data_IF_715330536312
#
_entry.id   IF_715330536312
#
_cell.length_a   1.000
_cell.length_b   1.000
_cell.length_c   1.000
_cell.angle_alpha   90.00
_cell.angle_beta   90.00
_cell.angle_gamma   90.00
#
_symmetry.space_group_name_H-M   'P 1'
#
loop_
_entity.id
_entity.type
_entity.pdbx_description
1 polymer ?
#
# COMPACT_ATOMS: atom_id res chain seq x y z
N UNK A 1 9.78 -19.41 16.01
CA UNK A 1 8.94 -18.20 15.84
C UNK A 1 8.23 -18.30 14.13
N UNK A 2 6.96 -18.28 14.00
CA UNK A 2 6.39 -18.09 12.94
C UNK A 2 7.11 -16.93 12.22
N UNK A 3 7.76 -16.98 11.24
CA UNK A 3 7.91 -16.01 10.27
C UNK A 3 7.04 -15.42 9.92
N UNK A 4 6.50 -13.58 10.04
CA UNK A 4 5.55 -13.27 9.80
C UNK A 4 5.47 -13.07 8.33
N UNK A 5 3.77 -12.94 8.18
CA UNK A 5 3.12 -13.38 6.34
C UNK A 5 3.26 -12.25 5.67
N UNK A 6 3.33 -10.76 6.66
CA UNK A 6 3.41 -9.88 6.15
C UNK A 6 3.26 -8.44 7.12
N UNK A 7 4.02 -7.66 7.06
CA UNK A 7 4.54 -6.81 8.25
C UNK A 7 5.09 -5.34 7.69
N UNK A 8 5.61 -4.95 8.83
CA UNK A 8 6.72 -3.14 8.05
C UNK A 8 7.99 -4.01 7.80
N UNK A 9 8.61 -3.49 7.33
CA UNK A 9 9.91 -3.91 6.99
C UNK A 9 10.69 -3.98 7.72
N UNK A 10 11.93 -4.74 8.10
CA UNK A 10 12.92 -4.33 9.02
C UNK A 10 14.27 -4.10 8.69
N UNK A 11 14.38 -3.43 7.24
CA UNK A 11 15.20 -2.40 6.58
C UNK A 11 14.08 -2.11 4.81
N UNK A 12 14.65 -0.95 4.31
CA UNK A 12 13.76 -0.69 3.17
C UNK A 12 14.74 -1.31 2.04
N UNK A 13 13.70 -1.91 1.60
CA UNK A 13 13.56 -2.62 0.49
C UNK A 13 14.32 -1.73 -1.15
N UNK A 14 14.58 -1.73 -2.11
CA UNK A 14 14.49 -1.25 -3.27
C UNK A 14 13.46 -1.02 -4.02
N UNK A 15 13.26 0.35 -4.03
CA UNK A 15 11.96 0.86 -4.67
C UNK A 15 11.36 0.84 -5.80
N UNK A 16 10.63 0.02 -6.30
CA UNK A 16 10.08 0.11 -7.77
C UNK A 16 9.95 1.33 -8.57
N UNK A 17 10.16 1.06 -9.71
CA UNK A 17 10.40 2.45 -10.85
C UNK A 17 9.11 2.89 -11.06
N UNK A 18 7.96 2.13 -10.52
CA UNK A 18 6.58 2.61 -10.94
C UNK A 18 6.57 3.27 -9.57
N UNK A 19 7.20 3.43 -8.30
CA UNK A 19 6.82 3.82 -7.21
C UNK A 19 7.61 5.13 -7.14
N UNK A 20 9.00 4.69 -7.51
CA UNK A 20 9.44 6.20 -7.39
C UNK A 20 8.77 7.33 -8.69
N UNK A 21 8.32 6.81 -9.75
CA UNK A 21 7.55 7.95 -10.84
C UNK A 21 6.49 8.07 -9.78
N UNK A 22 5.59 7.27 -9.10
CA UNK A 22 4.47 8.16 -8.83
C UNK A 22 4.90 9.23 -7.54
N UNK A 23 5.66 8.62 -6.48
CA UNK A 23 6.37 9.76 -6.14
C UNK A 23 6.95 10.82 -6.16
N UNK A 24 7.09 10.93 -7.63
CA UNK A 24 8.29 12.13 -8.03
C UNK A 24 6.99 12.55 -8.65
N UNK A 25 5.75 12.23 -9.00
CA UNK A 25 4.62 12.87 -9.42
C UNK A 25 3.82 13.56 -7.95
N UNK A 26 3.91 13.34 -7.43
CA UNK A 26 2.88 13.18 -6.21
C UNK A 26 3.57 14.02 -4.66
N UNK A 27 4.65 13.78 -4.61
CA UNK A 27 6.05 14.47 -3.54
C UNK A 27 6.08 13.81 -2.71
N UNK A 28 7.48 13.96 -2.18
CA UNK A 28 7.70 13.24 -0.81
C UNK A 28 8.40 11.75 -1.31
N UNK A 29 9.37 11.61 -0.38
CA UNK A 29 10.49 10.12 -0.15
C UNK A 29 9.49 8.94 -0.24
N UNK A 30 9.51 8.30 -0.87
CA UNK A 30 8.99 7.21 -0.69
C UNK A 30 9.14 6.03 0.28
N UNK A 31 8.81 5.64 1.20
CA UNK A 31 9.27 4.77 2.43
C UNK A 31 8.31 3.52 2.83
N UNK A 32 8.95 2.61 2.76
CA UNK A 32 8.19 1.17 2.74
C UNK A 32 7.58 0.94 3.91
N UNK A 33 6.22 0.64 4.38
CA UNK A 33 5.48 0.57 5.46
C UNK A 33 5.11 -0.69 5.68
N UNK A 34 5.27 -1.30 4.51
CA UNK A 34 4.42 -2.73 4.68
C UNK A 34 5.22 -3.48 3.81
N UNK A 35 5.28 -5.50 3.50
CA UNK A 35 5.83 -5.93 2.27
C UNK A 35 5.31 -7.23 3.07
N UNK A 36 4.61 -8.05 2.11
CA UNK A 36 4.19 -9.76 2.43
C UNK A 36 5.49 -10.48 1.51
N UNK A 37 4.83 -12.04 1.96
CA UNK A 37 5.85 -12.87 1.15
C UNK A 37 5.46 -13.09 -0.35
N UNK A 38 4.21 -12.42 -0.28
CA UNK A 38 4.06 -12.98 -1.90
C UNK A 38 4.81 -11.79 -3.38
N UNK A 39 5.76 -10.71 -1.88
CA UNK A 39 6.54 -9.93 -3.02
C UNK A 39 5.90 -8.66 -3.20
N UNK A 40 4.72 -8.53 -2.81
CA UNK A 40 3.67 -7.47 -2.64
C UNK A 40 4.49 -6.23 -1.65
N UNK A 41 4.47 -5.06 -1.68
CA UNK A 41 5.01 -3.80 -0.51
C UNK A 41 3.75 -2.55 -1.05
N UNK A 42 3.74 -2.08 0.25
CA UNK A 42 2.89 -0.45 0.26
C UNK A 42 3.98 0.68 0.80
N UNK A 43 3.97 1.82 -0.27
CA UNK A 43 5.11 2.91 -0.08
C UNK A 43 3.84 3.84 0.38
N UNK A 44 4.88 4.58 1.65
CA UNK A 44 3.85 5.97 1.64
C UNK A 44 5.26 7.48 1.18
N UNK A 45 4.47 8.26 0.67
CA UNK A 45 4.92 9.73 0.16
C UNK A 45 3.80 10.34 0.54
N UNK A 46 4.20 11.89 0.88
CA UNK A 46 3.46 12.88 0.86
C UNK A 46 1.99 12.31 1.68
N UNK A 47 1.05 12.74 0.90
CA UNK A 47 -0.55 12.50 1.82
C UNK A 47 -0.95 11.70 0.36
N UNK A 48 0.29 10.21 -0.05
CA UNK A 48 -0.49 9.07 -0.60
C UNK A 48 0.37 7.66 -0.57
N UNK A 49 -0.32 6.58 -0.53
CA UNK A 49 -0.07 5.38 -0.49
C UNK A 49 -0.12 4.70 -1.81
N UNK A 50 1.39 4.12 -2.15
CA UNK A 50 1.28 2.71 -3.26
C UNK A 50 1.08 1.66 -2.90
N UNK A 51 0.35 0.83 -3.05
CA UNK A 51 0.47 -0.86 -3.15
C UNK A 51 1.71 -0.80 -4.46
N UNK A 52 2.42 -1.90 -4.14
CA UNK A 52 3.04 -2.44 -5.50
C UNK A 52 2.79 -3.94 -5.27
N UNK A 53 2.38 -4.63 -6.33
CA UNK A 53 2.34 -6.29 -6.88
C UNK A 53 3.26 -6.74 -7.93
N UNK A 54 4.24 -7.37 -7.91
CA UNK A 54 5.15 -7.56 -8.77
C UNK A 54 4.50 -8.63 -9.74
N UNK A 55 5.05 -8.92 -11.34
CA UNK A 55 4.20 -9.64 -12.06
C UNK A 55 4.50 -10.84 -11.75
N UNK A 56 3.10 -11.78 -11.93
CA UNK A 56 2.27 -13.14 -11.20
C UNK A 56 2.19 -13.27 -10.17
N UNK A 57 1.94 -11.73 -9.77
CA UNK A 57 1.36 -12.24 -8.20
C UNK A 57 0.04 -12.37 -8.29
N UNK A 58 -0.53 -13.26 -7.61
CA UNK A 58 -2.25 -14.05 -7.23
C UNK A 58 -3.30 -12.72 -7.46
N UNK A 59 -2.89 -11.99 -6.60
CA UNK A 59 -3.95 -10.64 -6.21
C UNK A 59 -4.04 -9.55 -7.32
N UNK A 60 -4.67 -8.86 -7.90
CA UNK A 60 -4.99 -7.84 -8.73
C UNK A 60 -5.09 -6.80 -8.06
N UNK A 61 -4.42 -5.63 -8.02
CA UNK A 61 -5.15 -4.25 -7.69
C UNK A 61 -5.37 -3.45 -8.29
N UNK A 62 -5.67 -3.54 -9.93
CA UNK A 62 -6.67 -3.21 -10.59
C UNK A 62 -8.15 -3.72 -10.27
N UNK A 63 -8.55 -4.74 -9.66
CA UNK A 63 -9.31 -5.26 -9.09
C UNK A 63 -10.29 -4.51 -8.01
N UNK A 64 -8.87 -4.42 -7.08
CA UNK A 64 -8.78 -3.52 -5.97
C UNK A 64 -9.47 -2.15 -5.89
N UNK A 65 -8.56 -1.28 -7.36
CA UNK A 65 -9.30 -0.25 -7.12
C UNK A 65 -10.62 0.01 -7.66
N UNK A 66 -10.71 -1.06 -8.68
CA UNK A 66 -12.44 -1.00 -8.98
C UNK A 66 -13.38 -1.28 -7.59
N UNK A 67 -12.69 -2.14 -6.64
CA UNK A 67 -13.60 -2.46 -5.68
C UNK A 67 -13.82 -0.73 -4.43
N UNK A 68 -12.24 -0.30 -4.59
CA UNK A 68 -12.56 0.85 -3.84
C UNK A 68 -13.75 2.24 -4.36
N UNK A 69 -13.65 1.70 -5.91
CA UNK A 69 -13.96 3.09 -6.33
C UNK A 69 -15.35 2.98 -6.00
N UNK A 70 -16.56 1.76 -6.11
CA UNK A 70 -17.39 1.47 -6.13
C UNK A 70 -17.34 1.39 -4.48
N UNK A 71 -16.81 1.12 -3.28
CA UNK A 71 -17.02 1.23 -1.96
C UNK A 71 -17.31 2.94 -1.89
N UNK A 72 -16.42 3.49 -2.06
CA UNK A 72 -15.98 5.13 -2.01
C UNK A 72 -17.09 6.10 -1.63
N UNK A 73 -18.55 5.40 -2.63
CA UNK A 73 -19.86 6.01 -2.55
C UNK A 73 -20.70 5.59 -1.26
N UNK A 74 -19.88 4.57 -0.79
CA UNK A 74 -20.92 3.87 0.20
C UNK A 74 -20.29 4.04 1.96
N UNK A 75 -19.03 3.76 1.49
CA UNK A 75 -18.40 3.60 3.16
C UNK A 75 -16.87 4.48 2.86
N UNK A 76 -16.62 5.21 3.87
CA UNK A 76 -15.14 5.39 4.04
C UNK A 76 -14.23 4.77 3.51
N UNK A 77 -13.31 4.94 2.59
CA UNK A 77 -12.10 4.01 2.05
C UNK A 77 -11.54 5.25 1.44
N UNK A 78 -9.98 4.71 1.40
CA UNK A 78 -8.86 5.25 0.76
C UNK A 78 -9.90 6.05 -0.80
N UNK A 79 -9.63 7.18 -1.63
CA UNK A 79 -9.34 7.60 -2.66
C UNK A 79 -8.35 7.30 -3.73
N UNK A 80 -8.99 5.88 -4.32
CA UNK A 80 -7.61 5.86 -5.67
C UNK A 80 -7.48 6.98 -6.65
N UNK A 81 -6.33 7.01 -6.46
CA UNK A 81 -6.10 8.47 -7.29
C UNK A 81 -5.06 7.85 -8.81
N UNK A 82 -4.49 6.65 -8.76
CA UNK A 82 -3.90 6.06 -9.90
C UNK A 82 -3.89 4.45 -10.16
N UNK A 83 -4.00 4.10 -11.44
CA UNK A 83 -3.53 2.59 -11.40
C UNK A 83 -2.46 2.32 -12.47
N UNK A 84 -1.86 1.76 -12.42
CA UNK A 84 -0.79 1.76 -13.38
C UNK A 84 -0.82 -0.17 -13.42
N UNK A 85 -0.34 -1.06 -14.81
CA UNK A 85 -0.11 -2.39 -14.81
C UNK A 85 0.44 -2.13 -15.74
N UNK A 86 2.04 -2.34 -16.05
CA UNK A 86 3.01 -2.99 -16.49
C UNK A 86 3.65 -4.90 -16.31
N UNK A 87 4.86 -4.70 -17.32
CA UNK A 87 5.20 -6.04 -17.63
C UNK A 87 5.91 -6.45 -15.87
N UNK A 88 6.27 -5.45 -15.18
CA UNK A 88 6.75 -5.89 -14.26
C UNK A 88 6.21 -5.93 -12.83
N UNK A 89 5.14 -5.41 -13.30
CA UNK A 89 3.49 -5.54 -12.23
C UNK A 89 2.66 -4.40 -12.12
N UNK A 90 2.05 -4.36 -11.07
CA UNK A 90 0.64 -3.51 -10.97
C UNK A 90 0.86 -2.81 -9.67
N UNK A 91 0.47 -1.12 -9.94
CA UNK A 91 0.56 -0.62 -8.96
C UNK A 91 -0.88 0.83 -8.77
N UNK A 92 -1.15 0.42 -7.83
CA UNK A 92 -2.56 1.10 -7.27
C UNK A 92 -2.09 2.35 -6.30
N UNK A 93 -2.25 3.50 -6.38
CA UNK A 93 -2.26 4.54 -5.51
C UNK A 93 -3.24 5.10 -5.13
N UNK A 94 -3.66 5.77 -3.65
CA UNK A 94 -4.60 6.06 -3.11
C UNK A 94 -3.82 6.95 -2.22
N UNK A 95 -5.14 8.12 -1.53
CA UNK A 95 -4.72 8.86 -0.62
C UNK A 95 -4.89 8.16 0.80
N UNK A 96 -4.04 8.92 1.75
CA UNK A 96 -4.30 8.45 2.80
C UNK A 96 -5.24 8.47 3.37
N UNK A 97 -6.03 7.67 4.25
CA UNK A 97 -6.66 8.23 5.25
C UNK A 97 -6.49 8.92 6.62
N UNK A 98 -6.95 9.69 7.41
CA UNK A 98 -6.74 9.92 8.74
C UNK A 98 -6.64 8.68 9.68
N UNK A 99 -5.92 8.40 10.53
CA UNK A 99 -6.18 7.57 11.23
C UNK A 99 -4.84 6.52 11.40
N UNK A 100 -4.70 5.79 12.04
CA UNK A 100 -3.66 4.74 12.42
C UNK A 100 -4.24 3.17 12.32
N UNK A 101 -3.13 2.61 11.79
CA UNK A 101 -3.88 0.90 11.87
C UNK A 101 -3.95 0.57 12.92
N UNK A 102 -4.92 -0.33 12.82
CA UNK A 102 -5.41 -1.16 14.11
C UNK A 102 -4.48 -1.93 14.77
N UNK A 103 -3.49 -2.20 14.19
CA UNK A 103 -1.99 -3.07 14.78
C UNK A 103 -0.81 -2.12 15.04
N UNK A 104 -1.24 -1.00 14.96
CA UNK A 104 0.35 -0.55 15.90
C UNK A 104 0.20 -0.53 17.42
N UNK A 105 1.65 -0.13 17.60
CA UNK A 105 2.00 -0.99 19.16
C UNK A 105 1.00 -0.29 19.66
N UNK A 106 0.16 1.26 19.53
CA UNK A 106 -0.69 2.08 20.73
C UNK A 106 -1.82 1.32 20.95
N UNK A 107 -2.38 0.67 19.64
CA UNK A 107 -3.66 0.00 19.96
C UNK A 107 -3.50 -1.74 20.45
N UNK A 108 -2.19 -1.85 20.03
CA UNK A 108 -1.76 -3.49 20.62
C UNK A 108 -1.64 -3.53 22.27
N UNK A 109 -1.04 -2.61 22.79
CA UNK A 109 -1.10 -2.36 24.09
C UNK A 109 -2.22 -1.62 24.98
N UNK A 110 -3.54 -1.32 24.06
CA UNK A 110 -4.94 -1.01 24.13
C UNK A 110 -6.05 -1.80 23.43
N UNK A 111 -5.92 -2.81 24.22
CA UNK A 111 -6.96 -4.16 22.76
C UNK A 111 -8.43 -3.67 22.90
N UNK A 112 -8.95 -3.23 23.92
CA UNK A 112 -10.01 -3.32 24.56
C UNK A 112 -11.01 -1.54 24.29
N UNK A 113 -9.51 -0.92 24.10
CA UNK A 113 -10.30 0.68 24.37
C UNK A 113 -10.72 1.14 22.81
#
# INVERSE_FOLDING_TARGET
>A
MIPSLAGAPAEQPPVPSAVLSAASQHGGEPVCVWVNKAGGSTWQFGECFAKWNPAGSIESLGDEYQRMRWLGTRFPCPEPVAMVASDDGEMLVSKALDGQGAVTDVWIARPDA
#
